data_IF_557655466786
#
_entry.id   IF_557655466786
#
_cell.length_a   1.000
_cell.length_b   1.000
_cell.length_c   1.000
_cell.angle_alpha   90.00
_cell.angle_beta   90.00
_cell.angle_gamma   90.00
#
_symmetry.space_group_name_H-M   'P 1'
#
loop_
_entity.id
_entity.type
_entity.pdbx_description
1 polymer ?
#
# COMPACT_ATOMS: atom_id res chain seq x y z
N UNK A 1 -6.01 22.73 -16.76
CA UNK A 1 -6.34 22.26 -15.61
C UNK A 1 -5.16 21.65 -15.44
N UNK A 2 -3.82 21.32 -14.19
CA UNK A 2 -3.12 20.15 -14.23
C UNK A 2 -3.86 19.49 -12.79
N UNK A 3 -3.71 17.74 -13.51
CA UNK A 3 -4.36 17.16 -12.29
C UNK A 3 -2.62 17.07 -11.65
N UNK A 4 -2.84 16.95 -10.30
CA UNK A 4 -1.95 16.56 -9.46
C UNK A 4 -1.86 15.01 -9.18
N UNK A 5 -0.54 14.87 -9.67
CA UNK A 5 -0.11 13.46 -9.91
C UNK A 5 0.30 12.95 -8.56
N UNK A 6 -0.58 11.38 -8.24
CA UNK A 6 -0.60 11.17 -7.09
C UNK A 6 0.67 10.05 -6.47
N UNK A 7 1.01 10.29 -5.38
CA UNK A 7 2.43 9.47 -5.43
C UNK A 7 1.69 8.36 -4.54
N UNK A 8 2.08 7.27 -5.15
CA UNK A 8 1.50 5.78 -4.30
C UNK A 8 2.80 5.16 -3.46
N UNK A 9 3.22 4.67 -2.27
CA UNK A 9 3.72 4.04 -1.36
C UNK A 9 3.56 2.58 -1.72
N UNK A 10 4.57 2.05 -2.53
CA UNK A 10 4.22 0.27 -2.05
C UNK A 10 5.13 -0.48 -0.90
N UNK A 11 4.83 -1.19 -0.39
CA UNK A 11 5.72 -1.72 1.08
C UNK A 11 5.74 -3.50 0.23
N UNK A 12 6.59 -3.91 0.33
CA UNK A 12 6.05 -5.65 -0.30
C UNK A 12 7.56 -6.00 0.22
N UNK A 13 7.87 -7.25 0.88
CA UNK A 13 9.55 -7.81 0.35
C UNK A 13 9.78 -8.80 -0.67
N UNK A 14 8.61 -8.96 -1.39
CA UNK A 14 8.44 -9.65 -2.86
C UNK A 14 9.29 -8.44 -3.44
N UNK A 15 10.68 -8.61 -4.60
CA UNK A 15 11.13 -7.70 -5.45
C UNK A 15 10.03 -8.07 -6.44
N UNK A 16 9.62 -9.10 -6.73
CA UNK A 16 8.88 -9.61 -8.33
C UNK A 16 7.44 -8.62 -8.48
N UNK A 17 7.20 -8.30 -7.06
CA UNK A 17 5.30 -7.67 -6.85
C UNK A 17 5.96 -6.10 -7.00
N UNK A 18 7.06 -5.80 -6.13
CA UNK A 18 7.51 -4.74 -6.34
C UNK A 18 7.69 -3.98 -7.71
N UNK A 19 8.50 -4.67 -8.47
CA UNK A 19 8.27 -4.05 -9.75
C UNK A 19 7.64 -4.38 -10.82
N UNK A 20 6.78 -5.30 -11.01
CA UNK A 20 5.39 -5.35 -11.53
C UNK A 20 4.74 -3.90 -11.14
N UNK A 21 4.71 -3.65 -9.84
CA UNK A 21 3.30 -2.67 -9.16
C UNK A 21 4.40 -1.52 -9.80
N UNK A 22 5.12 -1.48 -9.87
CA UNK A 22 6.00 -0.24 -10.15
C UNK A 22 5.68 0.21 -11.52
N UNK A 23 6.06 -0.85 -12.35
CA UNK A 23 5.50 -0.80 -13.56
C UNK A 23 4.30 -0.31 -14.23
N UNK A 24 3.40 -1.00 -13.57
CA UNK A 24 1.78 -0.65 -13.53
C UNK A 24 1.57 0.58 -13.43
N UNK A 25 1.68 1.14 -12.27
CA UNK A 25 1.43 2.14 -11.73
C UNK A 25 2.35 3.71 -12.73
N UNK A 26 3.54 3.19 -12.24
CA UNK A 26 4.12 4.25 -13.58
C UNK A 26 3.46 4.09 -15.36
N UNK A 27 2.61 3.20 -15.54
CA UNK A 27 2.37 3.46 -16.62
C UNK A 27 0.40 3.50 -16.67
N UNK A 28 0.04 4.39 -15.83
CA UNK A 28 -0.96 4.89 -15.65
C UNK A 28 -0.90 6.28 -14.77
N UNK A 29 0.57 7.07 -14.90
CA UNK A 29 0.97 7.60 -14.86
C UNK A 29 0.95 8.45 -13.35
N UNK A 30 1.06 7.55 -12.31
CA UNK A 30 1.33 8.15 -10.75
C UNK A 30 2.71 7.53 -10.63
N UNK A 31 3.02 8.96 -9.44
CA UNK A 31 4.32 8.43 -8.96
C UNK A 31 4.79 7.58 -8.05
N UNK A 32 5.66 6.59 -8.32
CA UNK A 32 5.69 5.25 -7.35
C UNK A 32 7.24 5.23 -6.48
N UNK A 33 6.96 5.14 -4.65
CA UNK A 33 8.11 5.32 -4.49
C UNK A 33 7.87 3.48 -3.95
N UNK A 34 8.90 2.53 -3.59
CA UNK A 34 9.03 1.17 -3.38
C UNK A 34 9.83 0.85 -2.39
N UNK A 35 9.38 0.08 -1.22
CA UNK A 35 10.77 -0.50 0.13
C UNK A 35 9.78 -1.66 0.08
N UNK A 36 11.56 -2.38 0.29
CA UNK A 36 10.86 -3.77 0.94
C UNK A 36 10.85 -3.95 1.99
N UNK A 37 10.50 -3.62 2.88
CA UNK A 37 10.47 -3.56 4.36
C UNK A 37 9.39 -1.76 4.75
N UNK A 38 8.69 -2.60 5.75
CA UNK A 38 8.26 -1.30 7.05
C UNK A 38 9.61 -0.30 7.74
N UNK A 39 10.52 -1.05 7.84
CA UNK A 39 11.33 -0.05 8.51
C UNK A 39 12.11 0.84 7.34
N UNK A 40 12.51 0.76 5.86
CA UNK A 40 12.75 1.39 5.15
C UNK A 40 11.74 2.12 4.60
N UNK A 41 10.40 1.86 4.41
CA UNK A 41 9.35 2.56 4.52
C UNK A 41 9.36 4.10 5.47
N UNK A 42 9.59 3.70 6.92
CA UNK A 42 9.62 4.39 7.93
C UNK A 42 10.71 4.94 7.72
N UNK A 43 11.64 4.81 7.54
CA UNK A 43 12.97 5.13 7.87
C UNK A 43 13.18 6.42 6.73
N UNK A 44 12.74 6.21 5.17
CA UNK A 44 13.21 7.33 4.04
C UNK A 44 12.68 8.82 4.27
N UNK A 45 11.36 8.80 5.43
CA UNK A 45 10.95 10.60 5.08
C UNK A 45 10.09 10.56 3.87
N UNK A 46 9.27 9.55 3.02
CA UNK A 46 8.26 9.73 1.94
C UNK A 46 7.35 10.20 2.60
N UNK A 47 6.94 10.05 3.81
CA UNK A 47 5.00 10.02 4.15
C UNK A 47 4.63 11.27 4.28
N UNK A 48 5.00 12.97 4.08
CA UNK A 48 4.76 14.03 4.03
C UNK A 48 4.30 13.88 2.35
N UNK A 49 4.63 13.36 1.30
CA UNK A 49 4.49 13.50 -0.02
C UNK A 49 3.84 12.21 -0.57
N UNK A 50 3.39 11.55 0.34
CA UNK A 50 2.59 10.02 -0.45
C UNK A 50 1.71 10.18 -0.23
N UNK A 51 0.64 9.98 -0.94
CA UNK A 51 -0.88 10.24 -1.09
C UNK A 51 -1.58 8.72 -0.83
N UNK A 52 -0.94 7.86 -1.27
CA UNK A 52 -1.81 6.69 -0.30
C UNK A 52 -0.84 5.36 -0.32
N UNK A 53 -0.72 4.08 0.31
CA UNK A 53 0.12 3.53 0.73
C UNK A 53 -0.25 2.23 0.23
N UNK A 54 -0.14 1.46 -0.31
CA UNK A 54 0.02 -0.12 -0.54
C UNK A 54 0.81 -1.23 -0.43
N UNK A 55 0.12 -1.93 0.81
CA UNK A 55 0.37 -2.41 2.00
C UNK A 55 0.54 -4.07 2.03
N UNK A 56 1.84 -4.59 2.04
CA UNK A 56 1.10 -6.41 2.19
C UNK A 56 0.98 -6.33 3.61
N UNK A 57 0.12 -7.31 3.92
CA UNK A 57 -0.21 -7.68 5.02
C UNK A 57 1.06 -8.42 5.67
N UNK A 58 1.22 -9.84 5.03
CA UNK A 58 2.73 -10.35 5.46
C UNK A 58 4.24 -9.63 5.27
N UNK A 59 4.51 -9.00 6.26
CA UNK A 59 6.06 -8.54 5.83
C UNK A 59 6.80 -9.35 6.89
N UNK A 60 8.14 -9.14 6.59
CA UNK A 60 9.63 -10.28 6.99
C UNK A 60 9.35 -9.45 8.16
N UNK A 61 9.58 -9.83 9.29
CA UNK A 61 9.50 -9.28 10.54
C UNK A 61 8.57 -8.57 11.31
N UNK A 62 7.20 -8.57 10.99
CA UNK A 62 6.35 -7.15 10.77
C UNK A 62 4.94 -7.56 10.11
N UNK A 63 3.87 -7.31 10.58
CA UNK A 63 3.24 -7.85 9.82
C UNK A 63 2.44 -6.21 9.05
N UNK A 64 1.56 -5.92 8.23
CA UNK A 64 1.27 -4.68 7.12
C UNK A 64 0.19 -4.19 8.36
N UNK A 65 -0.59 -4.37 8.91
CA UNK A 65 -1.44 -4.11 10.14
C UNK A 65 -0.66 -3.28 11.45
N UNK A 66 0.56 -4.27 11.75
CA UNK A 66 1.23 -3.63 12.63
C UNK A 66 1.52 -2.34 11.91
N UNK A 67 2.26 -2.20 11.18
CA UNK A 67 2.70 -0.91 10.01
C UNK A 67 1.66 0.18 10.33
N UNK A 68 0.57 0.02 9.62
CA UNK A 68 -0.87 0.84 9.82
C UNK A 68 -0.94 1.32 11.18
N UNK A 69 -1.28 0.61 12.09
CA UNK A 69 -1.23 0.81 13.49
C UNK A 69 -0.64 2.17 13.91
N UNK A 70 0.46 1.76 13.70
CA UNK A 70 1.68 2.40 14.12
C UNK A 70 1.85 4.00 13.36
N UNK A 71 1.27 4.17 12.20
CA UNK A 71 1.09 4.85 11.30
C UNK A 71 -0.15 5.84 12.20
N UNK A 72 -1.00 5.20 12.17
CA UNK A 72 -2.29 6.00 13.01
C UNK A 72 -2.19 6.63 14.58
N UNK A 73 -1.01 5.65 14.80
CA UNK A 73 -0.58 5.92 16.44
C UNK A 73 0.33 7.56 15.94
N UNK A 74 1.09 7.67 15.04
CA UNK A 74 1.69 8.62 14.88
C UNK A 74 0.55 10.50 14.27
N UNK A 75 -0.29 9.61 14.32
CA UNK A 75 -1.04 10.65 13.98
C UNK A 75 -1.06 11.02 12.36
N UNK A 76 -1.01 9.70 11.69
CA UNK A 76 -0.94 9.86 10.01
C UNK A 76 -2.37 9.26 9.47
N UNK A 77 -3.01 10.36 8.88
CA UNK A 77 -4.15 9.67 7.92
C UNK A 77 -3.77 9.29 7.04
N UNK A 78 -2.75 8.97 6.45
CA UNK A 78 -2.25 8.03 4.72
C UNK A 78 -3.63 6.74 4.63
N UNK A 79 -4.16 7.24 3.55
CA UNK A 79 -4.89 5.67 3.36
C UNK A 79 -4.25 4.52 2.98
N UNK A 80 -4.72 3.13 3.11
CA UNK A 80 -3.91 2.52 2.91
C UNK A 80 -4.91 1.42 2.46
N UNK A 81 -3.90 0.55 1.17
CA UNK A 81 -4.67 -0.40 1.02
C UNK A 81 -3.42 -1.99 0.92
N UNK A 82 -4.83 -2.88 1.52
CA UNK A 82 -3.71 -3.86 1.70
C UNK A 82 -3.42 -4.83 0.65
N UNK A 83 -2.32 -5.58 0.29
CA UNK A 83 -2.62 -6.58 0.02
C UNK A 83 -2.32 -7.97 0.01
N UNK A 84 -2.66 -9.19 -0.22
CA UNK A 84 -2.66 -10.17 0.13
C UNK A 84 -2.41 -11.19 -0.40
N UNK A 85 -1.49 -12.35 -0.32
CA UNK A 85 -1.40 -13.43 -1.18
C UNK A 85 -2.16 -14.59 -0.58
N UNK A 86 -2.43 -14.70 0.75
CA UNK A 86 -2.75 -15.49 1.60
C UNK A 86 -4.27 -15.88 1.86
N UNK A 87 -4.81 -16.93 1.87
CA UNK A 87 -6.04 -16.95 2.27
C UNK A 87 -6.17 -17.50 3.66
N UNK A 88 -5.45 -16.69 4.33
CA UNK A 88 -5.42 -16.23 6.05
C UNK A 88 -6.35 -15.68 6.50
N UNK A 89 -8.19 -16.23 6.79
CA UNK A 89 -9.16 -15.64 6.92
C UNK A 89 -8.95 -14.35 8.23
N UNK A 90 -8.09 -14.86 9.32
CA UNK A 90 -7.77 -14.05 10.64
C UNK A 90 -6.97 -12.78 10.11
N UNK A 91 -6.12 -13.01 9.66
CA UNK A 91 -5.54 -11.71 8.79
C UNK A 91 -6.19 -10.72 8.19
N UNK A 92 -6.81 -11.27 7.09
CA UNK A 92 -7.92 -10.60 6.05
C UNK A 92 -8.81 -10.04 7.68
N UNK A 93 -9.43 -10.39 8.35
CA UNK A 93 -10.32 -9.57 9.62
C UNK A 93 -9.25 -8.54 9.97
N UNK A 94 -8.12 -8.78 10.59
CA UNK A 94 -7.63 -7.57 10.95
C UNK A 94 -7.25 -6.21 10.38
N UNK A 95 -6.91 -6.98 9.22
CA UNK A 95 -6.93 -5.46 8.14
C UNK A 95 -8.10 -5.11 7.86
N UNK A 96 -9.36 -5.80 8.05
CA UNK A 96 -10.53 -4.91 7.52
C UNK A 96 -10.77 -4.13 8.52
N UNK A 97 -10.49 -4.73 9.85
CA UNK A 97 -11.08 -4.17 11.27
C UNK A 97 -9.62 -3.24 11.56
N UNK A 98 -8.45 -3.13 10.88
CA UNK A 98 -7.05 -1.59 11.00
C UNK A 98 -8.17 -0.73 9.95
N UNK A 99 -9.04 -0.26 9.40
CA UNK A 99 -10.06 0.50 8.50
C UNK A 99 -9.68 0.70 7.20
N UNK A 100 -8.74 -0.47 6.08
CA UNK A 100 -8.34 0.26 5.15
C UNK A 100 -9.08 0.72 4.41
N UNK A 101 -8.87 1.23 3.25
CA UNK A 101 -9.70 1.24 2.07
C UNK A 101 -9.87 0.78 1.09
N UNK A 102 -8.97 -0.71 1.32
CA UNK A 102 -9.56 -1.50 0.77
C UNK A 102 -8.77 -2.78 0.67
N UNK A 103 -8.79 -3.75 0.54
CA UNK A 103 -7.89 -5.50 0.25
C UNK A 103 -7.92 -5.98 -1.05
N UNK A 104 -6.76 -5.54 -1.69
CA UNK A 104 -6.52 -6.48 -2.59
C UNK A 104 -6.34 -8.37 -2.69
N UNK A 105 -6.30 -9.36 -3.60
CA UNK A 105 -5.62 -10.61 -3.30
C UNK A 105 -4.87 -10.81 -4.32
N UNK A 106 -3.86 -10.78 -4.22
CA UNK A 106 -2.70 -11.06 -5.56
C UNK A 106 -3.05 -13.02 -5.94
N UNK A 107 -2.72 -13.05 -7.07
CA UNK A 107 -2.55 -11.67 -8.45
C UNK A 107 -3.91 -11.00 -8.54
N UNK A 108 -3.42 -9.19 -8.50
CA UNK A 108 -4.86 -9.02 -9.01
C UNK A 108 -4.81 -8.20 -10.22
N UNK A 109 -5.93 -7.50 -10.27
CA UNK A 109 -6.18 -7.09 -11.82
C UNK A 109 -5.77 -5.74 -12.21
N UNK A 110 -5.45 -5.05 -13.15
CA UNK A 110 -5.19 -3.82 -13.02
C UNK A 110 -5.80 -2.78 -12.32
N UNK A 111 -7.66 -2.97 -13.46
CA UNK A 111 -8.19 -2.18 -12.75
C UNK A 111 -8.76 -2.33 -11.22
N UNK A 112 -8.55 -3.67 -10.49
CA UNK A 112 -8.54 -3.53 -9.31
C UNK A 112 -7.57 -2.69 -8.54
N UNK A 113 -6.61 -2.83 -8.77
CA UNK A 113 -5.39 -1.68 -8.24
C UNK A 113 -5.94 -0.24 -8.51
N UNK A 114 -6.21 0.13 -9.74
CA UNK A 114 -6.42 1.54 -10.25
C UNK A 114 -7.28 2.27 -9.22
N UNK A 115 -8.55 1.20 -9.49
CA UNK A 115 -9.95 1.23 -8.52
C UNK A 115 -9.71 1.79 -7.18
N UNK A 116 -8.90 0.88 -6.40
CA UNK A 116 -8.27 1.13 -5.01
C UNK A 116 -7.93 2.27 -4.68
N UNK A 117 -6.49 2.96 -5.65
CA UNK A 117 -6.48 4.12 -5.44
C UNK A 117 -7.34 5.24 -5.90
N UNK A 118 -8.04 5.13 -6.66
CA UNK A 118 -9.46 6.13 -7.19
C UNK A 118 -9.78 6.53 -5.77
N UNK A 119 -10.73 5.33 -5.10
CA UNK A 119 -11.17 5.16 -3.85
C UNK A 119 -10.53 6.11 -2.83
N UNK A 120 -9.02 5.65 -2.86
CA UNK A 120 -8.39 6.04 -1.19
C UNK A 120 -8.13 7.74 -1.42
N UNK A 121 -7.90 7.95 -2.52
CA UNK A 121 -7.62 9.43 -3.48
C UNK A 121 -8.14 10.27 -4.44
N UNK A 122 -9.35 10.57 -3.57
CA UNK A 122 -10.83 11.01 -4.90
C UNK A 122 -10.50 12.27 -5.58
#
# INVERSE_FOLDING_TARGET
MHKRQITVAVVDDDPNILGSVRELLNANCFITEIFASAEGFLASGVIPRVDCLLLDIQLAGASGVELRDHLEACGSKLPVIFMTGLADEALHRQALNAGCVALLHKPFLEHQLIDAIEKAVP
#
